data_IF_390556542240
#
_entry.id   IF_390556542240
#
_cell.length_a   1.000
_cell.length_b   1.000
_cell.length_c   1.000
_cell.angle_alpha   90.00
_cell.angle_beta   90.00
_cell.angle_gamma   90.00
#
_symmetry.space_group_name_H-M   'P 1'
#
loop_
_entity.id
_entity.type
_entity.pdbx_description
1 polymer ?
#
# COMPACT_ATOMS: atom_id res chain seq x y z
N UNK A 1 33.39 -2.16 -15.51
CA UNK A 1 31.25 -1.94 -16.43
C UNK A 1 31.67 -0.80 -16.52
N UNK A 2 31.01 -0.27 -17.11
CA UNK A 2 31.25 1.57 -17.37
C UNK A 2 29.96 2.07 -16.90
N UNK A 3 29.63 2.64 -15.90
CA UNK A 3 28.58 3.42 -16.01
C UNK A 3 28.48 4.42 -17.10
N UNK A 4 27.18 3.58 -17.33
CA UNK A 4 26.92 4.49 -18.60
C UNK A 4 25.78 5.89 -17.94
N UNK A 5 25.98 6.98 -17.45
CA UNK A 5 25.49 7.89 -17.08
C UNK A 5 24.59 8.39 -18.51
N UNK A 6 23.16 8.54 -18.54
CA UNK A 6 22.35 9.24 -19.46
C UNK A 6 22.69 10.72 -19.96
N UNK A 7 23.10 11.36 -20.79
CA UNK A 7 23.29 12.67 -21.26
C UNK A 7 22.34 13.52 -20.64
N UNK A 8 22.45 14.46 -19.79
CA UNK A 8 21.25 15.81 -19.54
C UNK A 8 20.18 16.24 -20.61
N UNK A 9 20.72 16.35 -21.35
CA UNK A 9 19.41 16.57 -22.67
C UNK A 9 18.66 15.42 -22.71
N UNK A 10 19.06 13.84 -22.71
CA UNK A 10 18.19 12.72 -22.91
C UNK A 10 17.26 12.77 -21.76
N UNK A 11 17.80 12.70 -20.19
CA UNK A 11 17.22 12.72 -18.90
C UNK A 11 15.71 14.45 -19.15
N UNK A 12 16.25 15.29 -19.96
CA UNK A 12 15.38 16.59 -19.79
C UNK A 12 14.42 16.53 -20.98
N UNK A 13 14.71 15.33 -22.25
CA UNK A 13 13.64 15.28 -23.33
C UNK A 13 12.93 13.92 -22.37
N UNK A 14 13.10 12.29 -21.55
CA UNK A 14 12.40 11.85 -21.07
C UNK A 14 11.41 12.80 -20.30
N UNK A 15 11.72 13.76 -19.36
CA UNK A 15 11.03 14.41 -18.33
C UNK A 15 9.90 15.13 -19.26
N UNK A 16 10.38 15.90 -20.06
CA UNK A 16 9.32 16.26 -21.01
C UNK A 16 8.14 15.38 -21.34
N UNK A 17 8.27 13.75 -21.96
CA UNK A 17 8.06 13.30 -22.60
C UNK A 17 6.81 12.35 -21.54
N UNK A 18 7.29 11.61 -20.43
CA UNK A 18 7.02 11.37 -19.37
C UNK A 18 5.23 12.41 -18.45
N UNK A 19 6.04 13.98 -18.62
CA UNK A 19 4.74 14.84 -17.96
C UNK A 19 3.98 15.04 -19.10
N UNK A 20 3.83 15.29 -20.16
CA UNK A 20 3.04 14.98 -21.53
C UNK A 20 2.30 13.91 -21.69
N UNK A 21 3.09 12.27 -21.51
CA UNK A 21 2.07 11.40 -21.16
C UNK A 21 0.97 11.59 -19.41
N UNK A 22 1.67 12.28 -18.42
CA UNK A 22 0.39 12.33 -17.44
C UNK A 22 -0.39 13.45 -17.59
N UNK A 23 -0.45 14.53 -18.61
CA UNK A 23 -1.26 14.84 -19.41
C UNK A 23 -2.37 14.73 -20.08
N UNK A 24 -1.92 13.63 -20.57
CA UNK A 24 -3.02 12.80 -21.61
C UNK A 24 -4.03 11.90 -20.99
N UNK A 25 -3.15 11.14 -20.04
CA UNK A 25 -3.79 10.26 -19.72
C UNK A 25 -4.72 10.71 -18.01
N UNK A 26 -4.37 12.03 -17.73
CA UNK A 26 -4.66 12.70 -16.34
C UNK A 26 -6.27 12.67 -16.50
N UNK A 27 -7.25 13.03 -17.48
CA UNK A 27 -9.07 12.42 -17.72
C UNK A 27 -9.19 10.67 -17.43
N UNK A 28 -8.37 9.91 -17.83
CA UNK A 28 -8.82 8.81 -17.34
C UNK A 28 -8.71 8.41 -15.72
N UNK A 29 -7.80 8.85 -14.86
CA UNK A 29 -7.09 8.90 -13.41
C UNK A 29 -8.15 9.57 -13.08
N UNK A 30 -8.68 10.65 -13.38
CA UNK A 30 -10.00 11.36 -12.66
C UNK A 30 -11.19 10.33 -12.58
N UNK A 31 -11.62 9.98 -13.58
CA UNK A 31 -12.58 8.78 -14.19
C UNK A 31 -12.55 7.57 -13.00
N UNK A 32 -11.15 7.04 -13.00
CA UNK A 32 -10.75 5.71 -12.29
C UNK A 32 -10.75 6.72 -10.04
N UNK A 33 -10.67 7.49 -10.23
CA UNK A 33 -10.67 8.16 -8.51
C UNK A 33 -11.63 8.32 -8.44
N UNK A 34 -12.87 8.49 -9.48
CA UNK A 34 -13.91 8.52 -9.26
C UNK A 34 -15.25 7.72 -8.74
N UNK A 35 -14.57 6.65 -9.77
CA UNK A 35 -15.11 5.36 -9.38
C UNK A 35 -14.87 4.75 -8.20
N UNK A 36 -13.45 4.74 -8.40
CA UNK A 36 -12.90 3.92 -6.75
C UNK A 36 -13.94 5.04 -5.60
N UNK A 37 -13.98 6.30 -5.31
CA UNK A 37 -14.59 6.60 -4.67
C UNK A 37 -16.13 6.37 -4.72
N UNK A 38 -16.54 6.17 -5.75
CA UNK A 38 -19.01 5.91 -5.31
C UNK A 38 -18.22 4.18 -4.67
N UNK A 39 -17.30 3.45 -4.81
CA UNK A 39 -17.43 2.13 -4.54
C UNK A 39 -16.83 2.32 -3.00
N UNK A 40 -15.89 3.11 -2.60
CA UNK A 40 -15.74 3.46 -0.98
C UNK A 40 -16.85 3.95 -0.42
N UNK A 41 -17.87 4.82 -1.11
CA UNK A 41 -19.13 4.88 -0.44
C UNK A 41 -19.72 4.24 -0.61
N UNK A 42 -20.45 3.15 -1.43
CA UNK A 42 -21.32 1.95 -1.49
C UNK A 42 -20.40 1.30 -0.67
N UNK A 43 -19.33 0.73 0.03
CA UNK A 43 -19.05 0.56 0.76
C UNK A 43 -18.79 0.51 2.29
N UNK A 44 -19.32 2.00 3.08
CA UNK A 44 -19.51 2.17 3.72
C UNK A 44 -21.17 2.25 4.24
N UNK A 45 -21.93 2.29 2.80
CA UNK A 45 -23.55 2.53 3.12
C UNK A 45 -23.91 0.90 2.81
N UNK A 46 -23.18 0.04 2.29
CA UNK A 46 -23.79 -1.41 1.76
C UNK A 46 -22.87 -2.38 1.83
N UNK A 47 -22.01 -2.58 3.37
CA UNK A 47 -20.88 -3.53 3.74
C UNK A 47 -20.92 -4.92 3.34
N UNK A 48 -22.31 -5.39 3.41
CA UNK A 48 -22.72 -6.81 3.06
C UNK A 48 -22.92 -6.94 1.49
N UNK A 49 -22.31 -6.20 0.91
CA UNK A 49 -22.92 -5.81 -0.77
C UNK A 49 -21.50 -5.40 -1.24
N UNK A 50 -20.46 -4.85 -0.85
CA UNK A 50 -19.54 -4.63 -1.51
C UNK A 50 -18.44 -3.96 -0.31
N UNK A 51 -17.57 -4.21 -0.53
CA UNK A 51 -16.03 -3.71 0.57
C UNK A 51 -15.11 -3.28 -0.42
N UNK A 52 -14.26 -2.33 -0.30
CA UNK A 52 -13.12 -1.72 -0.79
C UNK A 52 -12.37 -1.96 -0.01
N UNK A 53 -11.04 -2.53 -0.37
CA UNK A 53 -9.74 -3.12 0.38
C UNK A 53 -8.53 -1.86 0.07
N UNK A 54 -7.94 -1.13 0.22
CA UNK A 54 -6.57 -0.70 -0.37
C UNK A 54 -5.31 -1.23 0.28
N UNK A 55 -4.26 -1.43 -0.29
CA UNK A 55 -3.10 -2.36 0.00
C UNK A 55 -2.11 -1.39 -0.82
N UNK A 56 -1.10 -1.12 0.38
CA UNK A 56 0.15 -0.30 -0.36
C UNK A 56 1.27 -0.57 1.16
N UNK A 57 2.60 -0.43 0.37
CA UNK A 57 3.57 -0.84 1.46
C UNK A 57 4.07 0.90 1.52
N UNK A 58 4.95 1.09 2.94
CA UNK A 58 5.41 2.59 2.81
C UNK A 58 6.88 2.20 2.21
N UNK A 59 7.48 3.15 1.66
CA UNK A 59 8.72 3.04 1.24
C UNK A 59 9.97 2.83 2.55
N UNK A 60 10.86 2.27 2.27
CA UNK A 60 11.70 1.24 3.20
C UNK A 60 12.95 2.44 3.66
N UNK A 61 13.13 3.60 3.01
CA UNK A 61 13.84 4.25 2.99
C UNK A 61 13.66 5.08 4.32
N UNK A 62 12.49 5.46 4.89
CA UNK A 62 12.02 6.37 6.39
C UNK A 62 11.93 5.55 7.52
N UNK A 63 11.59 4.32 7.27
CA UNK A 63 11.16 3.02 8.45
C UNK A 63 12.76 2.22 8.86
N UNK A 64 13.40 2.55 8.45
CA UNK A 64 15.26 1.99 8.85
C UNK A 64 15.21 1.58 10.46
N UNK A 65 15.50 0.92 10.78
CA UNK A 65 15.45 0.41 12.28
C UNK A 65 17.54 0.47 12.83
N UNK A 66 17.87 0.97 13.70
CA UNK A 66 17.52 2.14 14.72
C UNK A 66 16.65 3.22 13.80
N UNK A 67 15.83 4.01 13.90
CA UNK A 67 15.69 5.15 13.21
C UNK A 67 16.44 6.61 14.35
N UNK A 68 16.55 7.37 13.85
CA UNK A 68 17.57 8.43 15.11
C UNK A 68 16.64 9.82 13.86
N UNK A 69 16.25 10.70 14.82
CA UNK A 69 16.08 12.03 14.18
C UNK A 69 16.61 12.75 13.41
N UNK A 70 18.39 12.31 14.52
CA UNK A 70 19.43 13.18 13.70
C UNK A 70 20.50 11.67 13.93
N UNK A 71 20.64 10.85 12.98
CA UNK A 71 21.65 10.30 12.46
C UNK A 71 22.80 10.14 12.93
N UNK A 72 24.12 9.79 13.80
CA UNK A 72 25.41 10.00 13.89
C UNK A 72 25.75 9.69 12.90
N UNK A 73 27.05 10.15 12.66
CA UNK A 73 27.97 9.59 11.66
C UNK A 73 28.83 8.35 11.79
N UNK A 74 28.57 8.50 12.88
CA UNK A 74 29.42 6.72 12.92
C UNK A 74 28.41 5.58 12.77
N UNK A 75 27.22 5.97 12.77
CA UNK A 75 26.30 5.00 12.43
C UNK A 75 26.42 4.83 11.04
N UNK A 76 26.93 4.04 9.69
CA UNK A 76 26.46 3.71 8.37
C UNK A 76 25.62 3.10 8.32
N UNK A 77 24.27 3.26 6.65
CA UNK A 77 23.44 2.52 6.29
C UNK A 77 23.34 1.35 6.58
N UNK A 78 24.86 0.70 6.25
CA UNK A 78 24.33 -0.64 6.12
C UNK A 78 24.48 -1.32 7.81
N UNK A 79 24.58 -0.47 8.35
CA UNK A 79 24.44 -1.21 9.68
C UNK A 79 22.66 -0.82 10.61
N UNK A 80 21.69 -0.38 9.45
CA UNK A 80 20.46 -0.68 9.53
C UNK A 80 19.84 -1.51 8.85
N UNK A 81 18.53 -1.96 9.89
CA UNK A 81 17.56 -3.10 9.04
C UNK A 81 16.35 -2.42 8.80
N UNK A 82 16.32 -2.90 7.47
CA UNK A 82 14.95 -2.39 7.07
C UNK A 82 13.66 -3.12 7.84
N UNK A 83 12.52 -2.00 7.78
CA UNK A 83 11.14 -2.31 8.46
C UNK A 83 10.00 -1.80 7.59
N UNK A 84 9.54 -3.26 7.14
CA UNK A 84 8.67 -2.97 6.25
C UNK A 84 7.29 -2.91 7.14
N UNK A 85 6.57 -1.44 6.99
CA UNK A 85 4.98 -1.39 6.66
C UNK A 85 4.17 -1.39 5.63
N UNK A 86 3.04 -2.25 6.07
CA UNK A 86 2.58 -2.22 5.14
C UNK A 86 0.92 -1.96 5.78
N UNK A 87 -0.03 -1.57 4.94
CA UNK A 87 -1.73 -0.78 5.46
C UNK A 87 -2.02 -1.47 4.56
N UNK A 88 -3.62 -2.34 4.97
CA UNK A 88 -4.72 -2.72 4.28
C UNK A 88 -5.54 -1.37 5.20
N UNK A 89 -6.34 -0.67 4.24
CA UNK A 89 -7.04 0.24 4.33
C UNK A 89 -8.34 -0.22 4.12
N UNK A 90 -9.36 -0.33 5.16
CA UNK A 90 -10.59 -0.96 4.18
C UNK A 90 -11.55 0.01 4.85
N UNK A 91 -12.20 0.44 3.91
CA UNK A 91 -13.52 1.66 3.97
C UNK A 91 -14.47 1.36 3.95
N UNK A 92 -14.71 1.83 5.28
CA UNK A 92 -15.81 1.19 5.92
C UNK A 92 -15.83 1.95 7.41
N UNK A 93 -16.83 3.11 7.67
CA UNK A 93 -16.86 3.73 8.34
C UNK A 93 -16.46 3.40 10.25
N UNK A 94 -16.02 3.55 11.00
CA UNK A 94 -16.43 3.13 12.32
C UNK A 94 -15.50 4.47 13.22
N UNK A 95 -16.69 4.68 14.31
CA UNK A 95 -16.09 5.81 15.30
C UNK A 95 -15.82 6.75 14.86
N UNK A 96 -17.02 7.52 13.53
CA UNK A 96 -16.52 8.73 12.86
C UNK A 96 -15.23 8.57 12.14
N UNK A 97 -14.33 7.60 11.95
CA UNK A 97 -13.20 7.47 10.82
C UNK A 97 -13.73 6.65 9.65
N UNK A 98 -13.29 7.61 8.58
CA UNK A 98 -13.92 6.87 7.23
C UNK A 98 -13.05 5.56 7.26
N UNK A 99 -12.31 4.99 7.46
CA UNK A 99 -11.39 3.79 7.30
C UNK A 99 -10.56 3.20 8.55
N UNK A 100 -10.84 2.28 8.59
CA UNK A 100 -10.34 0.88 9.52
C UNK A 100 -8.95 0.51 9.04
N UNK A 101 -7.60 0.77 9.73
CA UNK A 101 -6.43 0.33 9.07
C UNK A 101 -6.00 -1.15 9.34
N UNK A 102 -6.06 -2.14 8.59
CA UNK A 102 -4.58 -2.91 9.46
C UNK A 102 -3.59 -3.03 9.38
N UNK A 103 -2.59 -2.41 10.03
CA UNK A 103 -1.31 -2.07 10.02
C UNK A 103 -0.17 -3.33 10.06
N UNK A 104 0.43 -3.48 9.17
CA UNK A 104 1.39 -4.73 9.68
C UNK A 104 2.94 -4.21 9.51
N UNK A 105 3.47 -4.17 10.69
CA UNK A 105 5.11 -3.86 10.63
C UNK A 105 5.79 -5.02 10.86
N UNK A 106 6.99 -5.37 9.87
CA UNK A 106 7.61 -6.50 10.79
C UNK A 106 8.87 -6.20 9.60
N UNK A 107 10.07 -6.99 10.38
CA UNK A 107 11.42 -6.90 9.77
C UNK A 107 11.58 -7.55 8.42
N UNK A 108 12.55 -6.81 7.55
CA UNK A 108 12.24 -7.28 6.15
C UNK A 108 12.69 -8.45 5.63
N UNK A 109 13.40 -9.26 7.00
CA UNK A 109 15.04 -10.24 6.47
C UNK A 109 13.59 -11.67 6.88
N UNK A 110 12.32 -11.17 8.07
CA UNK A 110 11.77 -12.22 8.71
C UNK A 110 10.45 -13.03 7.86
N UNK A 111 10.15 -11.77 6.97
CA UNK A 111 8.95 -12.04 6.23
C UNK A 111 8.50 -12.17 5.15
N UNK A 112 8.08 -13.30 4.44
CA UNK A 112 7.59 -13.56 3.46
C UNK A 112 7.89 -12.30 1.85
N UNK A 113 7.76 -12.22 1.20
CA UNK A 113 8.47 -10.97 -0.02
C UNK A 113 7.43 -11.45 -0.98
N UNK A 114 7.13 -10.71 -1.95
CA UNK A 114 6.09 -10.05 -2.93
C UNK A 114 4.84 -11.27 -2.59
N UNK A 115 3.85 -11.29 -3.30
CA UNK A 115 3.28 -11.92 -3.40
C UNK A 115 2.25 -12.60 -2.33
N UNK A 116 3.24 -13.41 -2.11
CA UNK A 116 2.43 -14.25 -0.65
C UNK A 116 2.45 -13.33 0.56
N UNK A 117 3.10 -12.40 0.69
CA UNK A 117 3.13 -11.25 1.88
C UNK A 117 1.37 -10.21 1.74
N UNK A 118 1.41 -10.29 0.75
CA UNK A 118 0.25 -9.28 0.15
C UNK A 118 -1.23 -10.47 0.11
N UNK A 119 -0.91 -11.36 -0.61
CA UNK A 119 -2.00 -12.46 0.47
C UNK A 119 -2.55 -12.82 1.84
N UNK A 120 -1.12 -13.07 2.40
CA UNK A 120 -1.52 -12.94 4.10
C UNK A 120 -1.96 -11.84 4.70
N UNK A 121 -1.39 -10.85 3.99
CA UNK A 121 -2.26 -9.12 4.75
C UNK A 121 -3.85 -9.41 4.73
N UNK A 122 -3.92 -9.69 3.08
CA UNK A 122 -5.43 -9.38 2.67
C UNK A 122 -6.46 -10.51 3.42
N UNK A 123 -5.79 -12.14 3.98
CA UNK A 123 -6.46 -13.02 4.15
C UNK A 123 -6.63 -12.68 5.65
N UNK A 124 -5.63 -11.98 6.40
CA UNK A 124 -5.56 -11.50 7.86
C UNK A 124 -6.81 -10.56 7.84
N UNK A 125 -6.94 -9.67 6.91
CA UNK A 125 -7.80 -8.94 7.02
C UNK A 125 -9.28 -9.01 6.65
N UNK A 126 -9.41 -9.73 5.43
CA UNK A 126 -10.75 -10.33 5.76
C UNK A 126 -11.18 -11.12 6.77
N UNK A 127 -10.39 -12.18 7.49
CA UNK A 127 -10.75 -12.91 8.76
C UNK A 127 -11.26 -11.65 9.85
N UNK A 128 -10.81 -10.90 9.38
CA UNK A 128 -11.20 -10.15 10.82
C UNK A 128 -12.34 -9.09 10.18
N UNK A 129 -13.47 -9.03 9.42
CA UNK A 129 -14.26 -9.00 8.37
C UNK A 129 -15.74 -9.28 9.99
N UNK A 130 -16.46 -8.10 10.28
CA UNK A 130 -17.66 -8.98 10.92
C UNK A 130 -18.28 -9.86 10.14
N UNK A 131 -18.36 -9.31 8.49
CA UNK A 131 -19.53 -9.86 7.59
C UNK A 131 -18.49 -9.71 6.18
N UNK A 132 -18.61 -10.77 5.84
CA UNK A 132 -17.73 -10.99 4.32
C UNK A 132 -19.13 -10.50 3.03
N UNK A 133 -18.66 -9.64 2.48
CA UNK A 133 -19.09 -8.94 1.03
C UNK A 133 -19.49 -9.74 0.16
N UNK A 134 -20.41 -9.27 -0.90
CA UNK A 134 -20.57 -10.33 -2.05
C UNK A 134 -19.67 -9.53 -2.74
N UNK A 135 -18.89 -8.70 -2.83
CA UNK A 135 -18.06 -8.03 -3.12
C UNK A 135 -16.55 -7.84 -3.04
N UNK A 136 -15.73 -8.08 -3.05
CA UNK A 136 -14.50 -7.73 -2.67
C UNK A 136 -13.90 -6.66 -3.97
N UNK A 137 -13.46 -5.34 -4.11
CA UNK A 137 -12.86 -4.67 -4.48
C UNK A 137 -11.70 -4.02 -4.01
N UNK A 138 -10.10 -4.36 -4.64
CA UNK A 138 -9.41 -4.41 -4.00
C UNK A 138 -8.75 -3.48 -4.85
N UNK A 139 -7.46 -2.33 -4.02
CA UNK A 139 -7.00 -1.17 -5.17
C UNK A 139 -5.53 -1.49 -4.33
N UNK A 140 -4.48 -2.08 -5.62
CA UNK A 140 -3.14 -1.94 -5.21
C UNK A 140 -2.37 -1.19 -6.06
N UNK A 141 -1.04 -1.37 -5.84
CA UNK A 141 -0.11 -0.71 -6.94
C UNK A 141 -0.32 -1.50 -8.03
N UNK A 142 0.22 -1.20 -9.15
CA UNK A 142 0.41 -1.59 -10.26
C UNK A 142 2.24 -1.91 -10.23
N UNK A 143 2.26 -3.09 -9.67
CA UNK A 143 3.79 -3.87 -9.26
C UNK A 143 3.09 -5.29 -9.45
N UNK A 144 4.92 -5.82 -10.01
CA UNK A 144 4.32 -7.39 -10.64
C UNK A 144 4.07 -7.93 -9.58
N UNK A 145 4.64 -7.95 -8.40
CA UNK A 145 3.85 -8.40 -7.15
C UNK A 145 2.41 -8.34 -6.83
N UNK A 146 1.78 -7.70 -7.66
CA UNK A 146 0.24 -7.75 -7.16
C UNK A 146 -0.29 -8.43 -8.18
N UNK A 147 0.48 -8.70 -9.74
CA UNK A 147 0.45 -9.22 -11.06
C UNK A 147 0.74 -10.62 -11.11
N UNK A 148 1.15 -11.48 -10.25
CA UNK A 148 1.85 -12.85 -10.05
C UNK A 148 0.18 -13.84 -10.36
N UNK A 149 0.64 -14.63 -11.17
CA UNK A 149 -0.46 -16.16 -10.90
C UNK A 149 -0.23 -16.70 -9.53
N UNK A 150 0.66 -16.62 -8.90
CA UNK A 150 0.12 -16.56 -6.89
C UNK A 150 -0.75 -15.78 -6.68
N UNK A 151 -0.97 -14.30 -6.86
CA UNK A 151 -1.55 -13.18 -6.37
C UNK A 151 -3.27 -13.84 -7.34
N UNK A 152 -3.32 -13.74 -8.08
CA UNK A 152 -4.79 -14.70 -9.13
C UNK A 152 -4.87 -15.84 -8.46
N UNK A 153 -3.94 -16.93 -8.13
CA UNK A 153 -4.44 -18.44 -7.78
C UNK A 153 -5.31 -18.21 -6.08
N UNK A 154 -4.10 -17.13 -5.63
CA UNK A 154 -5.23 -16.76 -4.27
C UNK A 154 -6.51 -16.18 -4.30
N UNK A 155 -6.45 -14.91 -5.22
CA UNK A 155 -7.92 -14.62 -5.06
C UNK A 155 -8.80 -15.85 -6.30
N UNK A 156 -8.63 -16.12 -6.81
CA UNK A 156 -9.67 -17.79 -7.31
C UNK A 156 -9.65 -18.13 -5.87
N UNK A 157 -8.57 -18.60 -5.16
CA UNK A 157 -8.85 -20.14 -4.18
C UNK A 157 -9.98 -19.13 -2.86
N UNK A 158 -9.81 -18.16 -2.75
CA UNK A 158 -11.07 -16.86 -2.24
C UNK A 158 -12.43 -17.00 -1.97
N UNK A 159 -12.37 -17.00 -3.80
CA UNK A 159 -13.76 -17.49 -4.65
C UNK A 159 -14.17 -18.43 -3.98
N UNK A 160 -13.53 -19.66 -4.02
CA UNK A 160 -13.54 -20.82 -4.08
C UNK A 160 -14.17 -21.20 -2.79
N UNK A 161 -13.33 -20.81 -1.61
CA UNK A 161 -13.74 -20.90 -0.36
C UNK A 161 -14.56 -20.15 0.55
N UNK A 162 -15.01 -19.18 0.33
CA UNK A 162 -15.55 -18.25 0.89
C UNK A 162 -16.99 -17.90 0.27
N UNK A 163 -17.93 -18.77 0.69
CA UNK A 163 -19.18 -19.19 -0.73
C UNK A 163 -19.90 -17.20 -0.09
N UNK A 164 -19.68 -16.68 0.42
CA UNK A 164 -20.32 -15.25 0.52
C UNK A 164 -19.80 -14.95 -0.94
N UNK A 165 -18.39 -14.58 -0.60
CA UNK A 165 -17.78 -14.30 -1.76
C UNK A 165 -17.98 -14.06 -2.98
N UNK A 166 -18.63 -13.78 -4.07
CA UNK A 166 -19.30 -13.76 -5.30
C UNK A 166 -17.57 -13.65 -6.50
N UNK A 167 -17.88 -12.22 -5.90
CA UNK A 167 -16.76 -11.18 -6.90
C UNK A 167 -15.62 -10.74 -6.08
N UNK A 168 -14.45 -10.71 -6.86
CA UNK A 168 -13.21 -9.83 -6.93
C UNK A 168 -13.06 -9.02 -7.67
N UNK A 169 -12.65 -7.86 -7.50
CA UNK A 169 -12.73 -6.78 -8.51
C UNK A 169 -11.41 -6.60 -7.50
N UNK A 170 -9.94 -6.52 -9.14
CA UNK A 170 -8.43 -6.18 -8.93
C UNK A 170 -8.53 -4.75 -9.21
N UNK A 171 -8.60 -3.69 -8.90
CA UNK A 171 -8.38 -2.33 -9.44
C UNK A 171 -6.76 -2.40 -8.88
N UNK A 172 -6.14 -1.80 -10.27
CA UNK A 172 -4.41 -1.31 -9.76
C UNK A 172 -4.18 0.45 -10.15
N UNK A 173 -3.56 0.77 -9.55
CA UNK A 173 -3.14 2.13 -9.16
C UNK A 173 -2.50 2.40 -10.21
N UNK A 174 -2.68 3.17 -11.37
CA UNK A 174 -1.74 3.57 -12.52
C UNK A 174 -0.72 4.61 -11.58
N UNK A 175 0.70 4.05 -12.32
CA UNK A 175 1.72 4.60 -11.99
C UNK A 175 1.82 6.22 -12.37
N UNK A 176 2.88 6.70 -10.70
CA UNK A 176 2.91 8.29 -10.73
C UNK A 176 1.82 8.65 -10.25
N UNK A 177 0.78 8.54 -9.53
CA UNK A 177 -0.31 9.26 -8.90
C UNK A 177 -0.58 9.00 -7.88
N UNK A 178 -0.09 8.17 -6.80
CA UNK A 178 0.02 7.65 -5.81
C UNK A 178 -0.36 9.13 -4.64
N UNK A 179 -1.60 9.74 -5.15
CA UNK A 179 -2.17 10.56 -3.94
C UNK A 179 -3.68 9.74 -3.50
N UNK A 180 -3.04 8.85 -2.53
CA UNK A 180 -4.64 8.06 -1.77
C UNK A 180 -4.75 8.32 -0.72
N UNK A 181 -5.76 7.94 0.14
CA UNK A 181 -6.00 7.96 1.49
C UNK A 181 -4.72 6.93 2.27
N UNK A 182 -4.27 5.62 1.69
CA UNK A 182 -2.90 4.90 2.28
C UNK A 182 -1.55 6.04 2.38
N UNK A 183 -1.02 6.98 1.52
CA UNK A 183 -0.36 7.79 1.25
C UNK A 183 -0.18 8.38 2.18
N UNK A 184 -1.58 9.48 2.83
CA UNK A 184 -1.41 10.25 4.13
C UNK A 184 -1.74 9.74 4.81
N UNK A 185 -2.05 8.28 5.32
CA UNK A 185 -1.83 7.44 6.83
C UNK A 185 0.01 7.42 6.84
N UNK A 186 0.38 7.11 5.69
CA UNK A 186 2.53 6.83 5.61
C UNK A 186 2.79 8.14 6.01
N UNK A 187 1.98 9.75 5.74
CA UNK A 187 2.47 10.19 5.79
C UNK A 187 2.05 10.96 7.40
N UNK A 188 1.32 10.46 7.95
CA UNK A 188 1.60 10.81 9.57
C UNK A 188 1.76 9.83 10.58
N UNK A 189 2.52 8.42 9.77
CA UNK A 189 3.46 7.77 10.56
C UNK A 189 4.88 8.69 9.99
N UNK A 190 5.32 9.00 9.22
CA UNK A 190 6.51 10.14 8.58
C UNK A 190 6.95 10.77 9.60
N UNK A 191 5.82 11.71 9.99
CA UNK A 191 6.19 13.15 10.82
C UNK A 191 5.67 12.62 12.17
N UNK A 192 5.23 11.44 12.51
CA UNK A 192 5.82 10.86 13.96
C UNK A 192 7.28 10.32 14.33
N UNK A 193 8.00 9.87 13.27
CA UNK A 193 9.20 9.18 13.24
C UNK A 193 10.32 10.64 13.18
N UNK A 194 9.73 11.60 12.93
CA UNK A 194 10.48 13.10 13.39
C UNK A 194 10.66 12.96 14.95
N UNK A 195 9.73 12.93 15.65
CA UNK A 195 9.40 13.52 17.09
C UNK A 195 10.19 12.75 18.03
N UNK A 196 10.85 11.37 17.77
CA UNK A 196 11.33 10.59 18.70
C UNK A 196 12.12 9.92 17.74
N UNK A 197 13.39 9.50 18.91
CA UNK A 197 14.16 7.67 18.17
C UNK A 197 13.69 6.38 18.62
N UNK A 198 13.17 5.90 17.32
CA UNK A 198 12.78 4.61 17.05
C UNK A 198 13.69 3.20 17.45
N UNK A 199 14.21 2.61 17.86
CA UNK A 199 15.40 2.07 18.26
C UNK A 199 15.00 0.40 17.94
N UNK A 200 13.78 -0.04 17.97
CA UNK A 200 13.71 -1.28 18.05
C UNK A 200 12.18 -1.67 17.42
N UNK A 201 11.72 -3.03 16.95
CA UNK A 201 10.14 -3.23 16.46
C UNK A 201 9.36 -2.86 16.82
N UNK A 202 9.07 -3.06 18.79
CA UNK A 202 8.43 -2.80 19.70
C UNK A 202 8.10 -1.34 19.38
N UNK A 203 8.89 -0.51 19.61
CA UNK A 203 8.97 0.91 19.79
C UNK A 203 8.32 1.14 17.90
N UNK A 204 8.43 0.89 16.84
CA UNK A 204 7.77 0.75 16.20
C UNK A 204 6.33 0.57 15.77
N UNK A 205 6.15 -0.66 16.86
CA UNK A 205 5.04 -0.67 16.80
C UNK A 205 4.06 0.39 17.42
N UNK A 206 4.23 1.07 18.33
CA UNK A 206 4.07 1.80 19.50
C UNK A 206 3.58 3.32 18.19
N UNK A 207 4.26 3.28 16.95
CA UNK A 207 4.28 4.80 16.21
C UNK A 207 2.86 4.00 15.01
N UNK A 208 3.07 3.15 14.73
CA UNK A 208 2.00 2.50 14.11
C UNK A 208 0.91 1.91 14.37
N UNK A 209 0.24 1.87 15.45
CA UNK A 209 -0.83 1.33 16.25
C UNK A 209 -1.40 2.55 16.91
#
# INVERSE_FOLDING_TARGET
MSNRSWPEEDRTTAGRMRDKHYEEIRPAFRKDRLVLKVAEMMSTTQPHNLLVMKVDAMGREGTKLPHYIRRPKSVPDTSLLFYDIVDVQIAREQNGLRYLNEVYGNLAEFNGRGSDAICSYILHAVSKLPIIPKMLVTNLDNCLTNKSNTFFAFIGWLLLVIKELQQVFVWYCEVGHTHNSVDAFFGTITEQLKTRDVLTPQDMCLIIL
#
